data_IF_173055467309
#
_entry.id   IF_173055467309
#
_cell.length_a   1.000
_cell.length_b   1.000
_cell.length_c   1.000
_cell.angle_alpha   90.00
_cell.angle_beta   90.00
_cell.angle_gamma   90.00
#
_symmetry.space_group_name_H-M   'P 1'
#
loop_
_entity.id
_entity.type
_entity.pdbx_description
1 polymer ?
#
# COMPACT_ATOMS: atom_id res chain seq x y z
N UNK A 1 14.23 11.05 -18.48
CA UNK A 1 13.21 11.80 -18.43
C UNK A 1 12.11 11.26 -18.25
N UNK A 2 12.08 9.69 -17.85
CA UNK A 2 10.63 9.38 -16.91
C UNK A 2 10.75 9.17 -15.67
N UNK A 3 11.78 9.64 -14.91
CA UNK A 3 12.10 9.59 -13.52
C UNK A 3 11.72 10.68 -12.88
N UNK A 4 12.04 11.76 -13.44
CA UNK A 4 11.66 13.24 -13.30
C UNK A 4 9.90 13.53 -13.18
N UNK A 5 9.56 13.21 -14.52
CA UNK A 5 8.26 13.04 -14.66
C UNK A 5 7.20 13.10 -13.82
N UNK A 6 7.87 11.14 -13.08
CA UNK A 6 6.96 10.80 -12.08
C UNK A 6 7.03 11.53 -10.92
N UNK A 7 8.08 11.36 -10.60
CA UNK A 7 8.12 12.28 -9.42
C UNK A 7 7.65 13.72 -9.43
N UNK A 8 7.90 14.63 -10.37
CA UNK A 8 6.92 15.56 -10.59
C UNK A 8 5.88 15.71 -10.11
N UNK A 9 5.18 14.79 -10.74
CA UNK A 9 3.40 14.37 -10.75
C UNK A 9 3.32 14.00 -9.48
N UNK A 10 4.12 12.88 -8.45
CA UNK A 10 3.71 12.68 -7.30
C UNK A 10 3.48 14.30 -6.64
N UNK A 11 4.71 14.94 -6.59
CA UNK A 11 4.96 15.74 -6.55
C UNK A 11 3.94 17.07 -6.42
N UNK A 12 3.47 17.10 -7.34
CA UNK A 12 2.09 17.78 -7.78
C UNK A 12 0.75 17.69 -7.66
N UNK A 13 0.36 16.30 -7.64
CA UNK A 13 -0.82 15.73 -7.04
C UNK A 13 -1.16 15.44 -5.91
N UNK A 14 0.60 15.14 -5.02
CA UNK A 14 0.31 14.75 -3.83
C UNK A 14 -0.55 15.90 -2.86
N UNK A 15 0.07 16.93 -2.92
CA UNK A 15 -0.40 17.89 -2.24
C UNK A 15 -2.00 18.19 -2.59
N UNK A 16 -2.57 18.38 -4.00
CA UNK A 16 -3.51 18.53 -4.22
C UNK A 16 -4.65 18.01 -3.37
N UNK A 17 -4.24 16.19 -3.92
CA UNK A 17 -5.03 15.20 -3.21
C UNK A 17 -5.57 15.46 -1.77
N UNK A 18 -4.04 15.97 -0.91
CA UNK A 18 -4.02 16.32 0.39
C UNK A 18 -5.05 17.36 0.80
N UNK A 19 -4.81 18.33 0.27
CA UNK A 19 -5.65 19.24 0.45
C UNK A 19 -7.09 18.97 0.20
N UNK A 20 -7.42 18.23 -0.97
CA UNK A 20 -9.08 17.79 -1.03
C UNK A 20 -9.35 16.86 -0.11
N UNK A 21 -8.75 15.94 0.49
CA UNK A 21 -9.52 15.26 1.38
C UNK A 21 -8.94 15.06 2.75
N UNK A 22 -7.90 16.71 3.02
CA UNK A 22 -7.76 16.93 4.17
C UNK A 22 -9.05 17.02 5.52
N UNK A 23 -10.08 17.63 5.08
CA UNK A 23 -11.40 17.71 5.75
C UNK A 23 -12.14 16.68 6.24
N UNK A 24 -12.00 14.97 5.32
CA UNK A 24 -12.28 14.50 5.91
C UNK A 24 -11.04 12.92 6.55
N UNK A 25 -9.60 13.37 6.37
CA UNK A 25 -8.65 13.29 7.24
C UNK A 25 -9.12 13.57 8.66
N UNK A 26 -9.18 15.25 8.65
CA UNK A 26 -9.70 15.63 10.25
C UNK A 26 -10.64 14.87 10.70
N UNK A 27 -11.54 14.59 10.20
CA UNK A 27 -12.78 14.02 10.78
C UNK A 27 -12.65 12.52 11.20
N UNK A 28 -11.94 11.74 10.28
CA UNK A 28 -11.41 10.78 10.25
C UNK A 28 -11.01 10.14 12.00
N UNK A 29 -9.60 11.33 12.08
CA UNK A 29 -8.28 11.50 13.01
C UNK A 29 -9.32 12.01 14.26
N UNK A 30 -10.44 12.78 14.18
CA UNK A 30 -11.39 13.26 15.01
C UNK A 30 -12.36 11.58 16.17
N UNK A 31 -12.62 11.39 14.94
CA UNK A 31 -13.10 10.15 15.09
C UNK A 31 -12.09 8.86 15.94
N UNK A 32 -11.43 8.39 15.20
CA UNK A 32 -10.43 7.36 15.72
C UNK A 32 -9.89 7.69 17.22
N UNK A 33 -9.78 8.99 17.60
CA UNK A 33 -8.97 9.75 18.89
C UNK A 33 -10.03 9.69 19.97
N UNK A 34 -11.47 9.70 19.64
CA UNK A 34 -12.57 9.07 20.72
C UNK A 34 -12.48 7.65 20.90
N UNK A 35 -12.06 6.78 19.94
CA UNK A 35 -11.79 5.14 20.52
C UNK A 35 -10.69 4.37 20.02
N UNK A 36 -9.64 4.92 19.70
CA UNK A 36 -8.37 4.51 19.78
C UNK A 36 -7.50 4.79 20.56
N UNK A 37 -6.38 4.40 21.55
CA UNK A 37 -5.64 4.82 22.26
C UNK A 37 -4.67 5.74 21.50
N UNK A 38 -4.22 5.38 20.11
CA UNK A 38 -3.56 6.30 19.40
C UNK A 38 -4.11 6.12 18.05
N UNK A 39 -4.16 7.42 17.16
CA UNK A 39 -4.59 8.18 16.04
C UNK A 39 -3.96 7.31 15.23
N UNK A 40 -2.78 7.26 14.73
CA UNK A 40 -2.21 6.89 13.48
C UNK A 40 -0.99 5.59 14.00
N UNK A 41 -1.16 4.25 13.78
CA UNK A 41 -0.27 3.39 13.69
C UNK A 41 0.88 3.28 12.90
N UNK A 42 2.11 3.08 13.11
CA UNK A 42 3.44 3.25 12.57
C UNK A 42 3.28 1.19 11.77
N UNK A 43 3.89 1.54 10.67
CA UNK A 43 3.80 0.58 9.48
C UNK A 43 5.31 0.33 8.55
N UNK A 44 6.40 -0.90 9.07
CA UNK A 44 7.33 -0.40 8.02
C UNK A 44 7.17 -1.55 7.33
N UNK A 45 7.33 -0.83 6.03
CA UNK A 45 7.45 -1.16 4.53
C UNK A 45 8.05 -1.28 3.97
N UNK A 46 8.24 -2.46 2.75
CA UNK A 46 10.15 -2.18 1.99
C UNK A 46 9.45 -0.79 1.00
N UNK A 47 10.79 -0.24 0.83
CA UNK A 47 10.52 1.12 0.05
C UNK A 47 11.26 0.88 -1.18
N UNK A 48 11.83 1.79 -1.83
CA UNK A 48 12.67 2.08 -2.96
C UNK A 48 13.97 1.46 -2.72
N UNK A 49 14.47 0.37 -3.42
CA UNK A 49 16.08 -0.03 -3.56
C UNK A 49 16.16 -1.26 -2.19
N UNK A 50 14.81 -1.56 -1.66
CA UNK A 50 15.24 -2.64 -0.39
C UNK A 50 15.18 -1.87 0.91
N UNK A 51 14.89 -0.29 0.91
CA UNK A 51 15.29 0.58 2.08
C UNK A 51 13.92 0.19 2.95
N UNK A 52 13.92 0.00 4.28
CA UNK A 52 12.98 0.20 5.00
C UNK A 52 12.80 1.51 5.23
N UNK A 53 10.76 1.76 4.92
CA UNK A 53 10.24 3.33 5.34
C UNK A 53 9.05 2.73 6.38
N UNK A 54 9.31 4.12 7.13
CA UNK A 54 8.20 4.34 8.17
C UNK A 54 6.87 4.52 7.33
N UNK A 55 6.05 4.03 7.42
CA UNK A 55 4.59 4.67 6.80
C UNK A 55 3.55 4.83 8.14
N UNK A 56 2.36 6.07 8.01
CA UNK A 56 1.36 5.97 9.08
C UNK A 56 0.14 5.40 8.43
N UNK A 57 -1.02 4.91 9.45
CA UNK A 57 -2.31 4.47 8.34
C UNK A 57 -3.46 4.91 10.19
N UNK A 58 -4.43 5.46 9.82
CA UNK A 58 -5.58 5.31 11.11
C UNK A 58 -5.20 4.06 11.99
N UNK A 59 -5.21 3.98 13.14
CA UNK A 59 -5.57 3.28 14.38
C UNK A 59 -6.64 2.26 13.85
N UNK A 60 -6.99 1.00 13.98
CA UNK A 60 -7.89 0.05 13.61
C UNK A 60 -8.31 0.44 15.38
N UNK A 61 -9.71 0.05 15.32
CA UNK A 61 -10.45 0.33 17.07
C UNK A 61 -11.97 -0.58 16.52
N UNK A 62 -12.36 -1.35 17.54
CA UNK A 62 -14.01 -1.65 17.78
C UNK A 62 -14.72 -1.13 17.98
N UNK A 63 -16.43 -0.96 17.92
CA UNK A 63 -16.98 -0.80 18.60
C UNK A 63 -17.95 -1.84 18.90
N UNK A 64 -17.94 -2.54 20.47
CA UNK A 64 -18.74 -3.70 20.71
C UNK A 64 -18.06 -4.84 19.54
N UNK A 65 -18.84 -5.81 19.13
CA UNK A 65 -18.17 -6.50 18.00
C UNK A 65 -18.15 -6.02 16.86
N UNK A 66 -18.17 -5.01 15.96
CA UNK A 66 -18.27 -4.39 14.97
C UNK A 66 -16.86 -3.43 15.21
N UNK A 67 -16.12 -4.23 13.65
CA UNK A 67 -14.74 -3.39 13.17
C UNK A 67 -15.14 -2.00 12.54
N UNK A 68 -14.79 -0.75 12.93
CA UNK A 68 -14.98 0.17 12.48
C UNK A 68 -15.28 0.86 11.13
N UNK A 69 -16.09 1.69 10.53
CA UNK A 69 -16.35 1.60 8.96
C UNK A 69 -14.53 1.91 8.71
N UNK A 70 -14.27 2.84 9.39
CA UNK A 70 -12.72 3.25 9.51
C UNK A 70 -11.74 2.01 9.01
N UNK A 71 -12.09 1.28 10.17
CA UNK A 71 -10.98 0.34 9.47
C UNK A 71 -11.12 -0.91 8.50
N UNK A 72 -11.98 -0.97 7.80
CA UNK A 72 -12.44 -1.61 6.80
C UNK A 72 -12.35 -0.95 5.30
N UNK A 73 -12.46 0.26 5.63
CA UNK A 73 -12.25 1.28 4.54
C UNK A 73 -11.06 2.28 4.16
N UNK A 74 -11.28 2.45 2.82
CA UNK A 74 -9.78 3.33 2.49
C UNK A 74 -9.53 4.69 3.01
N UNK A 75 -10.24 4.89 4.01
CA UNK A 75 -10.54 6.03 4.80
C UNK A 75 -9.16 5.78 5.82
N UNK A 76 -8.74 4.42 5.90
CA UNK A 76 -7.49 3.87 6.95
C UNK A 76 -6.80 4.39 6.66
N UNK A 77 -6.29 4.38 5.10
CA UNK A 77 -5.13 4.92 4.19
C UNK A 77 -4.58 6.49 4.29
N UNK A 78 -5.51 7.38 4.67
CA UNK A 78 -5.19 8.69 3.63
C UNK A 78 -4.02 9.32 4.27
N UNK A 79 -3.57 8.95 5.88
CA UNK A 79 -2.41 9.27 6.56
C UNK A 79 -1.20 9.02 5.20
N UNK A 80 -0.80 8.01 4.32
CA UNK A 80 -0.12 7.51 3.60
C UNK A 80 0.09 8.95 2.55
N UNK A 81 -1.08 9.79 2.32
CA UNK A 81 -0.47 10.98 1.19
C UNK A 81 0.75 11.70 2.01
N UNK A 82 0.85 11.55 3.34
CA UNK A 82 2.15 12.24 3.62
C UNK A 82 2.98 11.57 3.26
N UNK A 83 3.39 9.94 3.37
CA UNK A 83 4.30 9.33 2.85
C UNK A 83 4.70 9.55 1.25
N UNK A 84 3.37 10.21 0.26
CA UNK A 84 3.88 10.16 -0.80
C UNK A 84 4.62 11.87 -1.15
N UNK A 85 3.95 13.07 -0.30
CA UNK A 85 4.24 14.54 -0.27
C UNK A 85 6.28 14.24 0.32
N UNK A 86 6.20 13.29 1.06
CA UNK A 86 7.77 13.20 1.88
C UNK A 86 8.50 12.08 0.60
N UNK A 87 7.71 12.15 -0.73
CA UNK A 87 8.85 11.48 -1.31
C UNK A 87 9.29 9.71 -0.57
N UNK A 88 8.32 9.13 0.35
CA UNK A 88 9.31 7.87 0.76
C UNK A 88 7.96 7.08 -0.41
N UNK A 89 6.73 7.59 -0.96
CA UNK A 89 5.87 6.72 -1.63
C UNK A 89 5.74 7.20 -3.17
N UNK A 90 4.88 6.90 -3.74
CA UNK A 90 4.17 7.06 -4.98
C UNK A 90 2.44 7.01 -4.68
N UNK A 91 1.71 7.92 -5.44
CA UNK A 91 0.37 7.74 -5.71
C UNK A 91 -0.07 6.38 -6.28
N UNK A 92 0.70 5.98 -7.46
CA UNK A 92 0.16 4.79 -7.96
C UNK A 92 2.10 4.13 -8.06
N UNK A 93 2.14 2.89 -7.69
CA UNK A 93 3.22 1.76 -8.11
C UNK A 93 2.63 0.47 -7.27
N UNK A 94 3.70 -0.54 -7.44
CA UNK A 94 4.20 -1.81 -6.56
C UNK A 94 3.33 -1.29 -5.35
N UNK A 95 2.77 -2.72 -5.12
CA UNK A 95 1.98 -2.80 -3.81
C UNK A 95 2.69 -2.60 -2.57
N UNK A 96 2.73 -2.00 -1.70
CA UNK A 96 3.66 -2.28 -0.20
C UNK A 96 3.34 -3.63 0.53
N UNK A 97 4.65 -3.84 0.70
CA UNK A 97 4.86 -5.07 1.15
C UNK A 97 5.72 -4.96 2.77
N UNK A 98 5.11 -5.43 4.35
CA UNK A 98 5.98 -5.33 5.06
C UNK A 98 7.52 -5.85 5.24
N UNK A 99 8.11 -5.54 6.20
CA UNK A 99 9.42 -5.73 5.78
C UNK A 99 9.56 -7.51 6.49
N UNK A 100 8.66 -7.97 6.79
CA UNK A 100 9.16 -9.50 7.23
C UNK A 100 8.64 -10.21 5.92
N UNK A 101 7.37 -9.91 4.96
CA UNK A 101 7.05 -10.68 4.14
C UNK A 101 8.05 -10.35 2.74
N UNK A 102 9.09 -8.81 2.24
CA UNK A 102 9.65 -8.76 1.60
C UNK A 102 11.21 -9.46 1.78
N UNK A 103 11.62 -9.49 2.78
CA UNK A 103 12.70 -10.87 3.46
C UNK A 103 12.70 -12.23 2.93
N UNK A 104 10.91 -12.74 3.08
CA UNK A 104 10.67 -13.70 1.97
C UNK A 104 10.51 -13.76 0.33
N UNK A 105 10.64 -12.73 -0.51
CA UNK A 105 10.30 -13.07 -1.39
C UNK A 105 11.51 -13.52 -2.25
N UNK A 106 11.42 -14.03 -3.11
CA UNK A 106 12.27 -14.11 -4.34
C UNK A 106 12.88 -13.47 -5.56
N UNK A 107 14.10 -13.49 -5.22
CA UNK A 107 15.23 -12.65 -6.26
C UNK A 107 14.53 -12.50 -7.33
N UNK A 108 13.92 -13.30 -8.60
CA UNK A 108 13.08 -12.57 -9.32
C UNK A 108 12.25 -11.91 -9.49
N UNK A 109 11.70 -11.45 -7.99
CA UNK A 109 10.82 -10.08 -7.55
C UNK A 109 11.58 -9.24 -7.55
N UNK A 110 12.48 -8.90 -7.39
CA UNK A 110 13.53 -8.13 -6.69
C UNK A 110 12.96 -6.90 -7.65
N UNK A 111 12.88 -6.74 -8.93
CA UNK A 111 13.23 -5.41 -9.85
C UNK A 111 11.43 -4.33 -9.22
N UNK A 112 10.70 -5.26 -8.56
CA UNK A 112 9.84 -4.63 -8.32
C UNK A 112 9.76 -3.25 -7.06
N UNK A 113 11.32 -3.18 -6.43
CA UNK A 113 11.88 -2.76 -5.76
C UNK A 113 12.66 -1.32 -6.31
N UNK A 114 12.89 -1.59 -7.64
CA UNK A 114 13.81 -0.24 -8.06
C UNK A 114 12.63 1.13 -8.39
N UNK A 115 11.80 0.57 -7.73
CA UNK A 115 10.44 2.01 -7.82
C UNK A 115 9.79 1.64 -6.46
N UNK A 116 9.11 3.18 -6.01
CA UNK A 116 8.73 3.68 -4.80
C UNK A 116 7.45 2.65 -5.11
N UNK A 117 6.66 2.24 -3.59
CA UNK A 117 5.39 1.25 -3.50
C UNK A 117 4.59 2.68 -3.47
N UNK A 118 3.79 2.10 -3.93
CA UNK A 118 2.11 3.34 -4.70
C UNK A 118 1.25 2.50 -3.37
N UNK A 119 0.36 4.13 -3.15
CA UNK A 119 -1.08 3.87 -2.47
C UNK A 119 -1.87 3.05 -3.20
N UNK A 120 -2.00 2.96 -4.21
CA UNK A 120 -2.38 2.66 -5.55
C UNK A 120 -1.90 1.78 -6.25
N UNK A 121 -2.35 0.28 -6.14
CA UNK A 121 -1.08 -0.75 -6.05
C UNK A 121 -1.45 -1.11 -7.87
N UNK A 122 -0.07 -1.03 -8.60
CA UNK A 122 0.02 -1.14 -10.27
C UNK A 122 -0.73 -2.84 -10.65
N UNK A 123 -0.65 -3.70 -9.55
CA UNK A 123 -1.09 -4.87 -9.88
C UNK A 123 -2.74 -4.88 -10.13
N UNK A 124 -3.31 -3.85 -9.51
CA UNK A 124 -5.05 -3.31 -9.32
C UNK A 124 -5.25 -3.05 -11.27
N UNK A 125 -4.52 -2.96 -12.13
CA UNK A 125 -4.48 -2.63 -13.85
C UNK A 125 -4.45 -4.10 -14.23
N UNK A 126 -3.62 -5.13 -13.84
CA UNK A 126 -3.71 -6.55 -14.27
C UNK A 126 -4.96 -7.12 -13.52
N UNK A 127 -5.11 -7.39 -12.78
CA UNK A 127 -6.25 -8.20 -12.40
C UNK A 127 -7.79 -7.61 -11.92
N UNK A 128 -8.88 -7.92 -12.15
CA UNK A 128 -10.12 -8.34 -11.84
C UNK A 128 -10.82 -8.26 -10.92
N UNK A 129 -9.69 -9.62 -10.41
CA UNK A 129 -10.12 -10.31 -9.61
C UNK A 129 -8.66 -10.03 -7.86
N UNK A 130 -8.91 -10.16 -6.89
CA UNK A 130 -7.52 -10.43 -5.83
C UNK A 130 -6.59 -11.17 -6.91
N UNK A 131 -5.46 -10.78 -7.09
CA UNK A 131 -3.89 -11.97 -7.21
C UNK A 131 -3.87 -12.52 -6.14
N UNK A 132 -3.25 -13.76 -6.75
CA UNK A 132 -2.11 -14.53 -5.64
C UNK A 132 -0.98 -13.78 -5.18
N UNK A 133 -0.39 -13.81 -4.50
CA UNK A 133 1.15 -13.05 -4.20
C UNK A 133 2.11 -13.05 -4.88
N UNK A 134 1.97 -13.90 -5.63
CA UNK A 134 3.68 -14.45 -6.97
C UNK A 134 2.52 -13.64 -7.94
N UNK A 135 1.11 -13.59 -8.50
CA UNK A 135 0.87 -12.61 -9.24
C UNK A 135 0.59 -11.29 -9.14
N UNK A 136 0.93 -10.96 -8.19
CA UNK A 136 1.26 -9.30 -8.15
C UNK A 136 2.27 -8.81 -7.87
N UNK A 137 3.40 -9.91 -7.46
CA UNK A 137 4.56 -9.44 -7.56
C UNK A 137 5.31 -9.58 -8.87
N UNK A 138 4.65 -10.59 -9.84
CA UNK A 138 4.70 -10.44 -11.32
C UNK A 138 4.37 -9.41 -12.16
N UNK A 139 3.12 -8.95 -11.37
CA UNK A 139 2.58 -7.71 -11.98
C UNK A 139 3.05 -6.17 -11.81
N UNK A 140 3.82 -6.21 -10.34
CA UNK A 140 4.57 -5.17 -10.04
C UNK A 140 5.97 -4.91 -10.51
N UNK A 141 6.13 -6.25 -10.78
CA UNK A 141 8.03 -6.09 -11.77
C UNK A 141 8.05 -5.57 -12.99
N UNK A 142 6.51 -6.53 -13.90
CA UNK A 142 6.38 -5.88 -14.39
C UNK A 142 5.87 -3.85 -15.00
N UNK A 143 5.33 -3.74 -13.65
CA UNK A 143 5.11 -2.23 -14.10
C UNK A 143 6.46 -1.67 -13.39
N UNK A 144 7.18 -1.64 -12.93
CA UNK A 144 8.65 -1.45 -12.48
C UNK A 144 9.76 -1.37 -14.06
N UNK A 145 9.35 -2.45 -14.89
CA UNK A 145 9.65 -2.81 -16.17
C UNK A 145 9.37 -1.15 -16.96
N UNK A 146 7.71 -1.56 -17.41
CA UNK A 146 7.25 -0.95 -18.50
C UNK A 146 6.76 0.08 -18.03
N UNK A 147 6.82 0.68 -16.73
CA UNK A 147 5.85 1.88 -16.43
C UNK A 147 6.11 3.31 -16.90
N UNK A 148 4.61 4.20 -17.13
CA UNK A 148 4.16 4.72 -18.11
C UNK A 148 3.30 6.22 -17.25
N UNK A 149 3.69 7.33 -18.27
CA UNK A 149 2.53 8.32 -17.40
C UNK A 149 1.16 7.84 -17.58
N UNK A 150 1.00 6.95 -18.97
CA UNK A 150 -0.71 6.36 -19.19
C UNK A 150 -1.05 5.49 -18.11
N UNK A 151 0.02 4.62 -17.94
CA UNK A 151 -0.49 3.03 -16.93
C UNK A 151 -0.62 4.07 -15.71
N UNK A 152 0.20 5.05 -15.36
CA UNK A 152 -0.44 5.33 -13.55
C UNK A 152 -1.37 6.32 -13.79
N UNK A 153 -1.77 6.37 -14.87
CA UNK A 153 -3.33 7.57 -14.70
C UNK A 153 -4.14 6.50 -14.80
N UNK A 154 -4.11 5.46 -15.82
CA UNK A 154 -4.90 4.37 -15.49
C UNK A 154 -5.20 3.47 -14.60
N UNK A 155 -3.98 3.09 -13.62
CA UNK A 155 -4.37 2.89 -12.38
C UNK A 155 -4.92 3.77 -11.53
N UNK A 156 -4.23 5.00 -11.73
CA UNK A 156 -4.81 5.38 -10.44
C UNK A 156 -7.14 5.73 -10.50
N UNK A 157 -7.20 5.93 -11.95
CA UNK A 157 -8.45 5.87 -11.96
C UNK A 157 -9.19 4.68 -11.98
N UNK A 158 -8.67 3.40 -12.63
CA UNK A 158 -9.33 2.19 -12.44
C UNK A 158 -9.28 2.20 -10.86
N UNK A 159 -8.32 2.45 -9.68
CA UNK A 159 -8.39 2.03 -8.83
C UNK A 159 -9.41 2.87 -7.53
N UNK A 160 -9.42 4.08 -8.09
CA UNK A 160 -10.20 5.07 -7.53
C UNK A 160 -11.84 4.57 -7.74
N UNK A 161 -12.16 4.16 -8.92
CA UNK A 161 -13.33 3.78 -9.41
C UNK A 161 -13.55 2.37 -8.29
N UNK A 162 -12.98 1.50 -8.50
CA UNK A 162 -12.93 0.20 -7.48
C UNK A 162 -13.49 1.05 -6.18
N UNK A 163 -12.38 1.40 -5.64
CA UNK A 163 -12.94 2.14 -4.18
C UNK A 163 -14.48 2.32 -4.11
N UNK A 164 -15.06 3.30 -5.10
CA UNK A 164 -15.87 4.11 -5.16
C UNK A 164 -17.01 3.14 -5.33
N UNK A 165 -17.12 2.13 -5.59
CA UNK A 165 -18.15 0.60 -5.79
C UNK A 165 -18.07 -0.17 -4.80
N UNK A 166 -17.43 0.39 -3.66
CA UNK A 166 -17.12 -0.60 -2.49
C UNK A 166 -16.63 -1.65 -2.28
N UNK A 167 -15.54 -1.84 -3.79
CA UNK A 167 -14.77 -3.33 -3.66
C UNK A 167 -13.73 -2.99 -2.44
N UNK A 168 -13.92 -3.55 -1.59
CA UNK A 168 -13.04 -3.46 -0.19
C UNK A 168 -11.49 -3.72 -0.79
N UNK A 169 -10.85 -2.95 0.08
CA UNK A 169 -9.69 -2.10 -0.07
C UNK A 169 -8.47 -2.83 -0.05
N UNK A 170 -8.77 -4.11 -1.39
CA UNK A 170 -7.67 -4.95 -1.00
C UNK A 170 -6.16 -4.75 -2.54
N UNK A 171 -6.67 -3.48 -2.95
CA UNK A 171 -5.56 -2.52 -3.71
C UNK A 171 -4.93 -1.76 -2.74
N UNK A 172 -5.08 -1.90 -1.22
CA UNK A 172 -4.37 -0.33 -0.34
C UNK A 172 -4.08 -1.61 0.53
N UNK A 173 -2.88 -1.85 -0.16
CA UNK A 173 -2.32 -3.32 1.35
C UNK A 173 -0.94 -2.81 1.68
N UNK A 174 -1.57 -1.99 2.76
CA UNK A 174 -0.17 -1.47 3.80
C UNK A 174 -0.27 -2.47 5.41
N UNK A 175 0.53 -3.59 5.05
CA UNK A 175 0.74 -4.25 6.60
C UNK A 175 0.02 -5.47 6.13
N UNK A 176 -0.37 -5.88 5.15
CA UNK A 176 -0.73 -7.11 4.75
C UNK A 176 0.20 -8.53 5.24
N UNK A 177 0.43 -8.56 6.41
CA UNK A 177 0.61 -9.87 7.14
C UNK A 177 -0.28 -10.69 6.58
N UNK A 178 0.24 -11.19 5.29
CA UNK A 178 -0.42 -12.47 4.45
C UNK A 178 0.25 -13.14 3.47
N UNK A 179 1.95 -12.44 3.20
CA UNK A 179 2.28 -13.51 2.65
C UNK A 179 3.36 -15.09 3.50
N UNK A 180 3.54 -14.49 4.32
CA UNK A 180 4.66 -15.22 5.24
C UNK A 180 3.12 -16.28 5.86
N UNK A 181 2.43 -15.86 6.55
CA UNK A 181 1.62 -16.73 6.67
C UNK A 181 0.85 -17.74 5.69
N UNK A 182 0.70 -17.16 4.61
CA UNK A 182 0.39 -17.71 3.38
C UNK A 182 1.75 -18.69 2.93
N UNK A 183 2.83 -18.53 3.09
CA UNK A 183 3.67 -19.12 2.86
C UNK A 183 4.15 -20.75 4.04
N UNK A 184 3.69 -20.63 5.16
CA UNK A 184 3.61 -21.33 6.09
C UNK A 184 2.30 -22.16 6.23
N UNK A 185 1.19 -21.71 5.71
CA UNK A 185 0.16 -22.26 5.70
C UNK A 185 0.21 -23.52 4.17
N UNK A 186 1.02 -23.03 3.26
CA UNK A 186 1.48 -23.92 2.09
C UNK A 186 2.79 -24.99 2.76
N UNK A 187 3.37 -24.87 3.54
CA UNK A 187 4.53 -25.74 3.99
C UNK A 187 5.68 -25.29 3.25
N UNK A 188 5.72 -24.32 2.43
CA UNK A 188 7.08 -23.72 2.06
C UNK A 188 8.20 -23.05 2.87
N UNK A 189 7.66 -22.60 4.08
CA UNK A 189 8.42 -21.91 4.78
C UNK A 189 8.04 -22.69 6.60
N UNK A 190 8.98 -22.91 7.30
CA UNK A 190 8.87 -23.16 8.88
C UNK A 190 8.56 -22.40 9.81
N UNK A 191 8.19 -22.46 10.96
CA UNK A 191 7.52 -21.22 11.89
C UNK A 191 9.20 -20.86 12.21
N UNK A 192 10.41 -21.59 12.81
CA UNK A 192 11.46 -21.01 12.83
C UNK A 192 12.03 -19.92 11.76
N UNK A 193 12.22 -20.37 10.43
CA UNK A 193 12.19 -19.03 9.14
C UNK A 193 11.25 -18.04 9.52
N UNK A 194 10.15 -18.58 9.53
CA UNK A 194 9.23 -17.31 9.95
C UNK A 194 9.44 -16.06 11.33
N UNK A 195 9.77 -16.43 12.11
CA UNK A 195 10.54 -15.97 13.49
C UNK A 195 11.79 -15.51 13.00
N UNK A 196 12.70 -15.78 12.12
CA UNK A 196 14.40 -14.94 11.60
C UNK A 196 13.86 -13.97 10.62
N UNK A 197 12.79 -13.55 10.39
CA UNK A 197 12.33 -12.85 9.30
C UNK A 197 11.83 -12.10 10.47
N UNK A 198 11.82 -11.49 11.23
CA UNK A 198 11.00 -10.12 12.15
C UNK A 198 12.17 -9.73 12.49
#
# INVERSE_FOLDING_TARGET
>A
YRFFAKAFLDFLFGPIFFVIISPATAVCAVIVKKHAKKVCEKHWIVGKGGKPVCVRVFSDFSRGDKKSYISGSALKYFPLLLSVISGKMSLVGPSPISLRDGALIDDEYEARFDVRPGIFSSAALAFARRPEYEEMFAADCDYAKKRSLLSDVRAFFTSMLRAMRGEKGEFLCVGGEGYAEELLARGVITAEQLEEAQ
#
